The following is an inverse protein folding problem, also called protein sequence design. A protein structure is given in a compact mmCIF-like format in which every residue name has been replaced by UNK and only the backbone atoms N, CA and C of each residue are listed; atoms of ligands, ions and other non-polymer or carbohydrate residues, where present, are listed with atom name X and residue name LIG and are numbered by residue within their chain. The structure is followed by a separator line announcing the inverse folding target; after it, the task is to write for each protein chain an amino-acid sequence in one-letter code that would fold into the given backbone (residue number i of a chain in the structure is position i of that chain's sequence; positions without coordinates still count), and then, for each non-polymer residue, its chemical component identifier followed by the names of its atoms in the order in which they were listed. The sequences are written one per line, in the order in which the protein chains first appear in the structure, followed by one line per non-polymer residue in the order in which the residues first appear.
data_IF_959320914172
#
_entry.id   IF_959320914172
#
_cell.length_a   1.000
_cell.length_b   1.000
_cell.length_c   1.000
_cell.angle_alpha   90.00
_cell.angle_beta   90.00
_cell.angle_gamma   90.00
#
_symmetry.space_group_name_H-M   'P 1'
#
loop_
_entity.id
_entity.type
_entity.pdbx_description
1 polymer ?
#
# COMPACT_ATOMS: atom_id res chain seq x y z
N UNK A 1 -34.34 -50.39 21.07
CA UNK A 1 -32.74 -49.67 20.38
C UNK A 1 -33.02 -48.84 19.78
N UNK A 2 -33.94 -48.68 18.71
CA UNK A 2 -34.30 -47.64 17.99
C UNK A 2 -34.45 -46.62 18.85
N UNK A 3 -35.09 -46.24 19.59
CA UNK A 3 -35.48 -45.20 19.97
C UNK A 3 -34.69 -44.89 20.97
N UNK A 4 -33.81 -45.16 21.81
CA UNK A 4 -32.53 -44.68 22.36
C UNK A 4 -30.91 -44.21 21.28
N UNK A 5 -30.99 -44.67 19.79
CA UNK A 5 -30.39 -44.59 18.86
C UNK A 5 -30.95 -43.12 18.42
N UNK A 6 -32.07 -43.09 17.99
CA UNK A 6 -33.03 -41.57 18.14
C UNK A 6 -32.75 -40.56 18.41
N UNK A 7 -32.78 -40.66 20.29
CA UNK A 7 -32.62 -39.91 21.14
C UNK A 7 -30.87 -39.26 20.99
N UNK A 8 -29.90 -40.34 21.16
CA UNK A 8 -28.49 -39.65 20.29
C UNK A 8 -28.52 -39.31 19.17
N UNK A 9 -28.71 -39.15 18.58
CA UNK A 9 -28.90 -38.19 17.17
C UNK A 9 -29.20 -37.32 17.57
N UNK A 10 -30.58 -36.95 17.82
CA UNK A 10 -31.02 -35.73 18.19
C UNK A 10 -30.30 -34.96 19.16
N UNK A 11 -29.78 -35.18 20.27
CA UNK A 11 -28.73 -34.96 21.28
C UNK A 11 -27.35 -34.22 20.66
N UNK A 12 -26.95 -35.24 19.31
CA UNK A 12 -25.97 -34.99 18.66
C UNK A 12 -25.86 -33.66 17.32
N UNK A 13 -27.26 -32.83 16.83
CA UNK A 13 -27.54 -32.17 15.68
C UNK A 13 -27.15 -30.90 16.70
N UNK A 14 -27.48 -30.22 17.97
CA UNK A 14 -26.55 -28.88 18.24
C UNK A 14 -25.49 -28.67 18.44
N UNK A 15 -24.11 -29.88 18.89
CA UNK A 15 -23.29 -29.63 17.98
C UNK A 15 -22.65 -29.94 16.83
N UNK A 16 -23.29 -30.34 16.41
CA UNK A 16 -23.43 -30.74 14.84
C UNK A 16 -23.34 -28.93 14.28
N UNK A 17 -24.29 -28.75 14.69
CA UNK A 17 -24.52 -26.89 13.86
C UNK A 17 -23.72 -25.83 14.80
N UNK A 18 -23.13 -26.45 16.07
CA UNK A 18 -21.81 -25.50 16.46
C UNK A 18 -20.67 -25.54 15.65
N UNK A 19 -20.19 -26.82 15.76
CA UNK A 19 -18.97 -27.42 14.82
C UNK A 19 -19.14 -26.29 13.73
N UNK A 20 -20.34 -26.20 13.14
CA UNK A 20 -20.62 -25.70 11.86
C UNK A 20 -20.38 -23.98 11.92
N UNK A 21 -21.07 -24.03 12.42
CA UNK A 21 -21.14 -22.49 12.95
C UNK A 21 -19.46 -22.12 13.14
N UNK A 22 -18.29 -22.16 13.98
CA UNK A 22 -17.46 -22.50 14.54
C UNK A 22 -16.53 -22.25 13.13
N UNK A 23 -16.71 -23.80 12.36
CA UNK A 23 -16.10 -23.76 11.07
C UNK A 23 -16.38 -22.37 10.26
N UNK A 24 -17.40 -22.09 10.19
CA UNK A 24 -17.60 -21.35 8.90
C UNK A 24 -17.42 -19.48 9.53
N UNK A 25 -16.93 -19.18 11.05
CA UNK A 25 -16.60 -18.02 11.68
C UNK A 25 -14.93 -17.85 11.65
N UNK A 26 -14.10 -19.39 11.12
CA UNK A 26 -13.48 -18.97 11.03
C UNK A 26 -12.96 -19.04 9.47
N UNK A 27 -13.72 -19.00 8.76
CA UNK A 27 -13.24 -18.14 7.12
C UNK A 27 -12.89 -16.39 7.46
N UNK A 28 -12.25 -16.03 8.53
CA UNK A 28 -11.00 -15.32 7.99
C UNK A 28 -10.23 -15.61 7.56
N UNK A 29 -9.77 -16.38 6.62
CA UNK A 29 -8.60 -16.39 5.68
C UNK A 29 -8.26 -15.08 5.85
N UNK A 30 -7.50 -15.00 6.88
CA UNK A 30 -6.48 -14.00 6.62
C UNK A 30 -5.44 -14.67 6.05
N UNK A 31 -6.17 -14.42 4.47
CA UNK A 31 -5.20 -14.50 3.12
C UNK A 31 -5.01 -12.97 3.70
N UNK A 32 -3.82 -12.72 4.72
CA UNK A 32 -2.82 -11.88 4.30
C UNK A 32 -1.83 -12.38 2.96
N UNK A 33 -3.49 -11.83 1.84
CA UNK A 33 -3.02 -11.87 0.31
C UNK A 33 -1.46 -11.62 -0.21
N UNK A 34 -0.86 -12.28 -0.17
CA UNK A 34 0.14 -11.59 -1.11
C UNK A 34 0.27 -10.10 -1.75
N UNK A 35 0.90 -9.24 -0.55
CA UNK A 35 0.72 -8.03 -1.03
C UNK A 35 0.80 -7.65 -2.69
N UNK A 36 -0.26 -7.56 -3.44
CA UNK A 36 -0.02 -7.78 -5.16
C UNK A 36 0.32 -6.30 -5.37
N UNK A 37 2.06 -5.75 -5.00
CA UNK A 37 2.60 -5.03 -6.18
C UNK A 37 2.24 -5.19 -7.50
N UNK A 38 0.97 -4.88 -8.27
CA UNK A 38 1.11 -5.04 -9.68
C UNK A 38 1.78 -4.04 -10.12
N UNK A 39 2.93 -4.36 -10.54
CA UNK A 39 3.63 -3.62 -11.85
C UNK A 39 2.99 -2.75 -12.70
N UNK A 40 2.40 -1.14 -12.39
CA UNK A 40 1.27 -0.55 -13.29
C UNK A 40 1.64 0.65 -13.27
N UNK A 41 2.36 0.78 -14.65
CA UNK A 41 2.79 1.95 -15.03
C UNK A 41 1.85 3.25 -15.55
N UNK A 42 0.29 2.73 -15.95
CA UNK A 42 -0.58 3.55 -15.73
C UNK A 42 -1.41 4.17 -14.41
N UNK A 43 -1.31 2.97 -13.49
CA UNK A 43 -1.54 4.06 -11.82
C UNK A 43 -0.40 5.24 -11.91
N UNK A 44 0.75 5.00 -11.84
CA UNK A 44 2.13 5.99 -11.61
C UNK A 44 1.47 7.23 -12.77
N UNK A 45 1.22 6.94 -13.81
CA UNK A 45 0.51 7.96 -14.76
C UNK A 45 -0.64 8.75 -14.23
N UNK A 46 -1.49 8.12 -14.34
CA UNK A 46 -2.94 8.16 -13.74
C UNK A 46 -2.65 9.26 -11.82
N UNK A 47 -1.59 8.78 -11.00
CA UNK A 47 -1.57 9.30 -10.23
C UNK A 47 -0.41 10.55 -9.80
N UNK A 48 0.55 10.86 -10.76
CA UNK A 48 1.56 11.52 -10.91
C UNK A 48 1.78 12.66 -11.76
N UNK A 49 1.18 12.14 -13.51
CA UNK A 49 1.49 12.29 -14.39
C UNK A 49 0.95 14.16 -14.79
N UNK A 50 1.90 15.21 -14.85
CA UNK A 50 1.38 16.79 -14.92
C UNK A 50 0.95 17.07 -13.91
N UNK A 51 1.55 16.49 -12.52
CA UNK A 51 1.54 17.29 -11.25
C UNK A 51 2.65 17.84 -10.51
N UNK A 52 2.01 18.91 -9.82
CA UNK A 52 3.49 19.31 -9.02
C UNK A 52 3.17 18.38 -7.56
N UNK A 53 4.76 17.80 -7.42
CA UNK A 53 4.37 16.38 -6.92
C UNK A 53 5.69 17.46 -5.13
N UNK A 54 5.06 17.23 -4.21
CA UNK A 54 5.96 17.24 -2.94
C UNK A 54 6.35 15.58 -2.18
N UNK A 55 7.69 15.62 -2.17
CA UNK A 55 8.02 14.42 -1.65
C UNK A 55 8.51 14.68 0.19
N UNK A 56 7.50 14.07 0.42
CA UNK A 56 7.96 13.89 2.48
C UNK A 56 8.61 12.24 2.86
N UNK A 57 9.25 12.61 3.72
CA UNK A 57 9.80 11.61 4.42
C UNK A 57 8.44 11.08 5.70
N UNK A 58 8.51 10.27 5.27
CA UNK A 58 7.53 9.53 6.54
C UNK A 58 8.37 9.11 7.72
N UNK A 59 8.54 9.27 8.77
CA UNK A 59 9.69 9.06 9.64
C UNK A 59 9.06 8.03 11.14
N UNK A 60 7.85 8.28 10.70
CA UNK A 60 7.13 7.64 11.94
C UNK A 60 6.22 6.52 11.21
N UNK A 61 6.40 5.65 11.24
CA UNK A 61 5.79 3.97 10.19
C UNK A 61 4.95 3.30 11.24
N UNK A 62 3.97 4.29 12.10
CA UNK A 62 3.16 3.65 13.01
C UNK A 62 1.77 3.52 12.84
N UNK A 63 0.98 2.54 12.93
CA UNK A 63 -0.29 2.29 12.02
C UNK A 63 -1.74 3.47 13.23
N UNK A 64 -1.59 4.35 14.18
CA UNK A 64 -2.17 4.96 14.69
C UNK A 64 -2.65 6.24 13.75
N UNK A 65 -1.76 6.62 13.03
CA UNK A 65 -2.27 7.35 11.89
C UNK A 65 -1.03 7.97 11.17
N UNK A 66 -1.73 7.09 9.63
CA UNK A 66 -1.00 6.95 8.22
C UNK A 66 -1.05 8.13 7.57
N UNK A 67 -0.69 9.61 8.28
CA UNK A 67 -0.57 10.97 7.66
C UNK A 67 0.94 11.62 8.27
N UNK A 68 1.43 12.29 7.12
CA UNK A 68 2.37 13.20 7.21
C UNK A 68 1.91 14.33 8.44
N UNK A 69 3.03 14.42 9.88
CA UNK A 69 2.82 15.49 10.59
C UNK A 69 3.49 16.95 10.03
N UNK A 70 3.06 17.97 10.98
CA UNK A 70 3.67 19.07 10.61
C UNK A 70 4.87 19.15 10.24
N UNK A 71 5.77 18.86 11.15
CA UNK A 71 7.62 18.72 11.15
C UNK A 71 7.81 17.89 9.72
N UNK A 72 7.42 16.86 9.34
CA UNK A 72 7.65 16.23 7.91
C UNK A 72 7.13 17.02 7.10
N UNK A 73 5.91 18.31 7.05
CA UNK A 73 5.33 18.60 5.66
C UNK A 73 6.46 19.84 6.12
N UNK A 74 7.29 20.59 6.93
CA UNK A 74 8.02 22.06 7.00
C UNK A 74 9.34 21.35 5.81
N UNK A 75 9.59 19.76 6.00
CA UNK A 75 10.78 19.81 5.35
C UNK A 75 10.49 18.83 4.38
N UNK A 76 10.36 19.17 3.24
CA UNK A 76 9.79 18.44 1.84
C UNK A 76 11.28 17.94 1.64
N UNK A 77 11.41 16.30 1.39
CA UNK A 77 13.43 16.25 0.60
C UNK A 77 13.36 16.38 -0.67
N UNK A 78 12.07 16.50 -1.81
CA UNK A 78 12.29 16.93 -3.20
C UNK A 78 11.10 17.67 -3.48
N UNK A 79 11.36 18.38 -4.34
CA UNK A 79 9.86 19.16 -4.77
C UNK A 79 9.86 19.14 -6.31
N UNK A 80 9.08 18.98 -6.94
CA UNK A 80 9.00 18.49 -8.26
C UNK A 80 7.62 19.32 -9.03
N UNK A 81 8.42 20.14 -9.95
CA UNK A 81 7.00 20.76 -10.48
C UNK A 81 6.43 19.92 -12.19
N UNK A 82 5.50 19.74 -12.75
CA UNK A 82 4.93 18.89 -13.56
C UNK A 82 5.59 17.97 -13.88
N UNK A 83 5.28 16.62 -12.64
CA UNK A 83 5.91 15.18 -12.75
C UNK A 83 5.88 15.06 -14.70
N UNK A 84 7.00 14.32 -15.30
CA UNK A 84 7.34 14.18 -16.72
C UNK A 84 6.04 12.95 -17.22
N UNK A 85 5.41 12.90 -18.27
CA UNK A 85 5.34 11.58 -18.81
C UNK A 85 6.34 10.56 -19.27
N UNK A 86 6.34 9.76 -19.36
CA UNK A 86 7.86 9.17 -19.09
C UNK A 86 7.36 8.14 -20.29
N UNK A 87 8.65 8.09 -21.47
CA UNK A 87 8.27 7.26 -22.27
C UNK A 87 10.31 5.72 -22.53
N UNK A 88 9.46 4.84 -21.83
CA UNK A 88 10.18 3.56 -21.53
C UNK A 88 11.30 3.43 -22.42
N UNK A 89 11.35 3.79 -23.23
CA UNK A 89 12.35 3.77 -23.95
C UNK A 89 13.74 4.81 -23.97
N UNK A 90 13.21 6.03 -23.42
CA UNK A 90 14.48 6.95 -22.78
C UNK A 90 15.84 7.21 -22.18
N UNK A 91 16.47 7.67 -21.54
CA UNK A 91 17.21 7.85 -21.13
C UNK A 91 16.81 7.80 -19.48
N UNK A 92 17.27 7.48 -18.82
CA UNK A 92 17.34 7.79 -17.12
C UNK A 92 16.71 9.61 -16.93
N UNK A 93 16.03 9.79 -16.53
CA UNK A 93 15.25 11.23 -16.49
C UNK A 93 15.96 11.84 -15.62
N UNK A 94 16.46 13.34 -15.30
CA UNK A 94 17.26 13.52 -13.91
C UNK A 94 16.67 14.00 -12.82
N UNK A 95 14.86 13.35 -12.88
CA UNK A 95 14.14 13.60 -11.97
C UNK A 95 14.18 12.08 -10.81
N UNK A 96 14.53 11.07 -12.09
CA UNK A 96 14.22 9.85 -11.98
C UNK A 96 16.00 9.63 -10.82
N UNK A 97 16.64 10.16 -11.27
CA UNK A 97 17.88 10.11 -10.42
C UNK A 97 18.01 10.79 -8.79
N UNK A 98 17.06 11.93 -9.02
CA UNK A 98 17.03 13.07 -7.86
C UNK A 98 16.31 12.11 -6.83
N UNK A 99 15.12 11.10 -7.37
CA UNK A 99 14.27 10.74 -6.32
C UNK A 99 14.99 9.66 -5.87
N UNK A 100 15.65 8.80 -6.64
CA UNK A 100 16.49 7.98 -6.05
C UNK A 100 17.69 8.48 -5.28
N UNK A 101 17.87 9.35 -5.22
CA UNK A 101 19.13 9.85 -4.16
C UNK A 101 18.15 11.06 -2.79
N UNK A 102 17.17 11.17 -3.03
CA UNK A 102 16.24 11.51 -2.43
C UNK A 102 15.90 9.89 -0.78
N UNK A 103 15.76 8.88 -1.58
CA UNK A 103 15.74 8.00 -0.68
C UNK A 103 16.57 7.48 -0.14
N UNK A 104 16.80 8.12 1.04
CA UNK A 104 17.66 7.55 2.08
C UNK A 104 16.94 6.34 3.10
N UNK A 105 16.56 6.58 4.18
CA UNK A 105 16.31 5.61 4.88
C UNK A 105 14.50 5.11 5.23
N UNK A 106 13.84 6.04 4.86
CA UNK A 106 12.26 6.13 5.18
C UNK A 106 11.54 6.51 4.09
N UNK A 107 9.99 5.76 3.73
CA UNK A 107 9.64 5.52 2.50
C UNK A 107 9.06 7.22 2.36
N UNK A 108 8.43 7.11 1.03
CA UNK A 108 8.30 8.83 1.40
C UNK A 108 6.79 9.04 0.85
N UNK A 109 5.69 9.82 1.41
CA UNK A 109 4.60 10.44 0.95
C UNK A 109 4.58 10.93 -0.17
N UNK A 110 3.61 11.33 -1.07
CA UNK A 110 3.98 11.98 -2.61
C UNK A 110 2.55 12.50 -2.58
N UNK A 111 2.89 13.89 -2.49
CA UNK A 111 1.86 14.86 -1.96
C UNK A 111 1.73 15.69 -2.93
N UNK A 112 0.25 16.35 -3.64
CA UNK A 112 0.06 17.72 -3.80
C UNK A 112 0.85 18.40 -3.81
N UNK A 113 0.46 19.70 -4.72
CA UNK A 113 0.84 21.32 -3.91
C UNK A 113 -0.18 21.40 -2.35
N UNK A 114 -1.20 21.04 -2.32
CA UNK A 114 -2.14 21.33 -1.53
C UNK A 114 -1.91 20.22 -0.22
N UNK A 115 -1.30 19.43 -0.05
CA UNK A 115 -0.93 18.74 1.32
C UNK A 115 -1.42 17.42 1.06
N UNK A 116 -2.45 17.14 -0.08
CA UNK A 116 -3.11 15.67 -0.46
C UNK A 116 -1.99 14.83 -0.59
N UNK A 117 -2.23 13.56 0.08
CA UNK A 117 -1.57 12.65 0.05
C UNK A 117 -2.02 11.84 -1.17
N UNK A 118 -1.28 11.91 -2.63
CA UNK A 118 -1.46 10.85 -3.99
C UNK A 118 -0.91 9.43 -3.82
N UNK A 119 0.33 9.57 -3.25
CA UNK A 119 0.70 8.05 -3.18
C UNK A 119 1.83 7.84 -2.56
N UNK A 120 1.91 6.35 -1.78
CA UNK A 120 2.93 6.24 -0.57
C UNK A 120 4.09 5.55 -1.82
N UNK A 121 5.01 5.82 -1.72
CA UNK A 121 6.71 5.52 -2.44
C UNK A 121 7.42 4.79 -1.26
N UNK A 122 7.33 3.31 -1.53
CA UNK A 122 8.14 2.23 -0.64
C UNK A 122 9.99 1.70 -1.17
N UNK A 123 10.25 1.66 -0.87
CA UNK A 123 11.44 0.94 -1.66
C UNK A 123 11.01 -0.65 -1.65
N UNK A 124 11.12 -1.24 -0.48
CA UNK A 124 10.76 -2.80 -0.10
C UNK A 124 9.34 -3.11 -0.21
N UNK A 125 8.88 -4.16 -0.62
CA UNK A 125 7.26 -4.68 -1.09
C UNK A 125 6.66 -5.39 -0.15
N UNK A 126 7.89 -5.33 1.07
CA UNK A 126 6.75 -5.78 2.52
C UNK A 126 7.69 -4.65 3.91
N UNK A 127 6.61 -3.72 3.98
CA UNK A 127 6.66 -2.66 5.28
C UNK A 127 5.53 -2.99 5.70
N UNK A 128 5.54 -2.56 6.71
CA UNK A 128 4.43 -1.76 7.88
C UNK A 128 3.50 -0.93 7.05
N UNK A 129 4.44 -0.06 6.86
CA UNK A 129 3.63 1.50 5.73
C UNK A 129 2.99 0.88 4.47
N UNK A 130 3.15 0.15 3.98
CA UNK A 130 2.20 -0.75 3.24
C UNK A 130 1.19 -1.50 3.09
N UNK A 131 0.66 -1.30 4.20
CA UNK A 131 -0.23 -2.29 5.17
C UNK A 131 -1.33 -1.13 5.39
N UNK A 132 -0.68 -0.02 5.99
CA UNK A 132 -1.36 1.20 6.12
C UNK A 132 -1.61 1.99 5.24
N UNK A 133 -1.06 1.96 4.01
CA UNK A 133 -1.44 2.74 3.20
C UNK A 133 -2.87 1.91 2.37
N UNK A 134 -2.18 0.97 2.27
CA UNK A 134 -3.77 0.05 2.21
C UNK A 134 -4.88 0.08 2.37
N UNK A 135 -4.31 -0.11 3.67
CA UNK A 135 -6.18 0.39 5.08
C UNK A 135 -6.66 1.65 4.40
N UNK A 136 -6.02 2.62 4.58
CA UNK A 136 -5.96 3.99 3.83
C UNK A 136 -6.68 4.42 2.72
N UNK A 137 -6.64 3.70 1.79
CA UNK A 137 -6.86 3.38 0.26
C UNK A 137 -5.67 4.06 -0.72
N UNK A 138 -4.69 4.61 0.04
CA UNK A 138 -3.47 5.32 -0.56
C UNK A 138 -2.67 4.44 -1.61
N UNK A 139 -2.34 4.81 -2.89
CA UNK A 139 -1.75 3.88 -3.94
C UNK A 139 -0.26 3.58 -3.68
N UNK A 140 0.03 2.86 -3.64
CA UNK A 140 1.60 2.20 -3.01
C UNK A 140 2.43 2.20 -4.67
N UNK A 141 3.40 2.84 -4.81
CA UNK A 141 4.34 2.50 -5.70
C UNK A 141 5.68 2.34 -5.38
N UNK A 142 5.74 1.42 -5.95
CA UNK A 142 7.80 0.84 -5.70
C UNK A 142 8.42 2.01 -6.62
N UNK A 143 10.05 1.96 -5.40
CA UNK A 143 10.66 3.00 -6.00
C UNK A 143 11.53 1.85 -7.34
N UNK A 144 11.85 1.20 -7.00
CA UNK A 144 12.14 0.26 -8.45
C UNK A 144 10.96 0.37 -9.85
N UNK A 145 9.69 0.38 -9.70
CA UNK A 145 8.76 0.76 -10.52
C UNK A 145 8.69 2.27 -11.26
N UNK A 146 8.88 3.34 -10.07
CA UNK A 146 8.84 4.49 -10.74
C UNK A 146 10.70 4.75 -11.46
N UNK A 147 11.29 4.50 -11.17
CA UNK A 147 12.70 3.95 -11.91
C UNK A 147 12.26 3.66 -13.27
N UNK A 148 11.71 2.26 -13.32
CA UNK A 148 11.94 1.93 -14.56
C UNK A 148 10.81 2.68 -15.23
N UNK A 149 9.73 3.02 -14.83
CA UNK A 149 8.87 4.07 -15.60
C UNK A 149 9.60 5.22 -16.06
N UNK A 150 10.46 6.28 -15.00
CA UNK A 150 10.76 7.13 -15.84
C UNK A 150 12.08 6.90 -16.88
N UNK A 151 12.88 5.65 -17.17
CA UNK A 151 13.88 4.94 -17.91
C UNK A 151 15.04 4.60 -16.96
N UNK A 152 15.07 4.60 -15.93
CA UNK A 152 15.61 4.39 -15.16
C UNK A 152 15.78 2.34 -14.35
#
# INVERSE_FOLDING_TARGET
MIKRVIQILILLIPFIILAFLISCSNNNTSQFSEFKLEKDYKKIESYLNGKDLILVEHRRTSNQQFLPSESELLEPVLKISNFPNSNINSKCLDIGIDIKDSFKNYPLFVLSENNKILAYLVRFPNSTGIISANKNSIPVILLDDLLGYLGC
#
